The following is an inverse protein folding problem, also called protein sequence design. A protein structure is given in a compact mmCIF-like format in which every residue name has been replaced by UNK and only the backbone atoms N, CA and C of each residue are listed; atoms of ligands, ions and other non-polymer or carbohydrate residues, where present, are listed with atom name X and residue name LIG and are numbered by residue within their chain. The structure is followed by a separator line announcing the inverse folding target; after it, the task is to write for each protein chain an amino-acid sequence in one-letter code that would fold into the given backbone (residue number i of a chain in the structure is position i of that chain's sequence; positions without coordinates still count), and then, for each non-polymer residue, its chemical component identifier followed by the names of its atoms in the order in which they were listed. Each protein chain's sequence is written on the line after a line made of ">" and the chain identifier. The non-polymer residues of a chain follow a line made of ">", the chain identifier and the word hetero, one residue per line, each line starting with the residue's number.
data_IF_646372143463
#
_entry.id   IF_646372143463
#
_cell.length_a   1.000
_cell.length_b   1.000
_cell.length_c   1.000
_cell.angle_alpha   90.00
_cell.angle_beta   90.00
_cell.angle_gamma   90.00
#
_symmetry.space_group_name_H-M   'P 1'
#
loop_
_entity.id
_entity.type
_entity.pdbx_description
1 polymer ?
#
# COMPACT_ATOMS: atom_id res chain seq x y z
N UNK A 1 32.49 15.14 3.09
CA UNK A 1 31.00 14.55 3.61
C UNK A 1 31.16 13.05 3.32
N UNK A 2 31.39 11.93 3.95
CA UNK A 2 32.04 10.69 3.66
C UNK A 2 30.54 9.82 3.02
N UNK A 3 30.12 9.70 2.49
CA UNK A 3 28.69 8.76 1.86
C UNK A 3 29.04 7.52 2.07
N UNK A 4 30.48 6.99 2.32
CA UNK A 4 30.65 5.21 2.75
C UNK A 4 30.05 5.22 4.04
N UNK A 5 30.17 5.86 5.11
CA UNK A 5 29.91 5.99 6.67
C UNK A 5 28.23 5.97 6.48
N UNK A 6 27.32 6.89 5.64
CA UNK A 6 26.51 7.33 5.15
C UNK A 6 25.62 5.75 5.30
N UNK A 7 26.50 4.78 4.01
CA UNK A 7 25.76 3.38 3.71
C UNK A 7 26.28 2.69 5.03
N UNK A 8 27.27 2.59 5.05
CA UNK A 8 27.62 1.29 6.17
C UNK A 8 26.60 1.60 7.84
N UNK A 9 26.51 3.10 7.73
CA UNK A 9 25.62 3.25 9.21
C UNK A 9 23.61 2.68 8.85
N UNK A 10 23.22 3.10 7.44
CA UNK A 10 22.35 2.42 6.75
C UNK A 10 22.16 0.98 6.67
N UNK A 11 23.02 0.55 6.47
CA UNK A 11 23.43 -0.62 6.14
C UNK A 11 23.26 -1.64 7.28
N UNK A 12 24.26 -0.79 8.22
CA UNK A 12 24.34 -1.46 10.03
C UNK A 12 22.88 -1.30 10.29
N UNK A 13 22.23 -0.39 10.90
CA UNK A 13 21.04 -0.21 11.04
C UNK A 13 19.88 -1.31 10.49
N UNK A 14 19.85 -1.15 9.14
CA UNK A 14 18.69 -1.80 8.83
C UNK A 14 19.32 -3.48 9.45
N UNK A 15 20.21 -3.82 8.99
CA UNK A 15 21.00 -5.33 9.14
C UNK A 15 20.54 -5.49 10.97
N UNK A 16 20.63 -4.45 11.87
CA UNK A 16 20.04 -5.03 13.12
C UNK A 16 18.75 -4.87 13.72
N UNK A 17 17.85 -3.93 12.68
CA UNK A 17 16.59 -4.11 12.96
C UNK A 17 16.25 -5.61 12.23
N UNK A 18 16.35 -6.04 11.25
CA UNK A 18 15.76 -6.85 10.95
C UNK A 18 16.32 -8.18 11.17
N UNK A 19 17.93 -8.21 11.98
CA UNK A 19 18.31 -9.72 12.74
C UNK A 19 17.53 -9.68 13.71
N UNK A 20 17.36 -8.58 14.77
CA UNK A 20 16.64 -8.02 16.13
C UNK A 20 15.24 -9.24 15.95
N UNK A 21 15.01 -8.59 14.93
CA UNK A 21 12.94 -9.25 14.85
C UNK A 21 13.53 -10.79 14.39
N UNK A 22 14.38 -11.01 13.74
CA UNK A 22 14.57 -12.81 13.15
C UNK A 22 15.21 -13.30 14.74
N UNK A 23 16.46 -12.85 14.86
CA UNK A 23 16.69 -13.20 16.27
C UNK A 23 15.55 -13.22 17.51
N UNK A 24 15.11 -12.19 17.96
CA UNK A 24 13.65 -12.53 18.93
C UNK A 24 12.59 -13.46 18.57
N UNK A 25 12.42 -13.39 17.37
CA UNK A 25 11.22 -14.60 16.86
C UNK A 25 11.52 -16.23 17.25
N UNK A 26 12.89 -16.53 16.73
CA UNK A 26 12.92 -17.77 17.22
C UNK A 26 13.18 -18.22 19.08
N UNK A 27 13.84 -16.95 19.82
CA UNK A 27 13.60 -17.04 20.93
C UNK A 27 12.49 -16.76 21.34
N UNK A 28 11.23 -15.50 21.33
CA UNK A 28 10.16 -15.65 21.72
C UNK A 28 8.67 -17.10 20.65
N UNK A 29 8.86 -17.59 21.47
CA UNK A 29 7.71 -18.39 21.47
C UNK A 29 6.44 -17.59 21.15
N UNK A 30 6.15 -17.06 20.03
CA UNK A 30 5.08 -15.58 19.86
C UNK A 30 3.79 -16.88 19.63
N UNK A 31 2.69 -16.63 20.32
CA UNK A 31 1.41 -17.34 20.39
C UNK A 31 0.56 -17.27 19.09
N UNK A 32 -0.07 -18.67 18.59
CA UNK A 32 -0.48 -18.57 17.68
C UNK A 32 -0.97 -17.28 16.72
N UNK A 33 -1.69 -16.80 17.56
CA UNK A 33 -2.60 -15.58 17.59
C UNK A 33 -1.84 -14.83 16.84
N UNK A 34 -0.29 -13.90 17.77
CA UNK A 34 0.12 -13.10 17.54
C UNK A 34 1.13 -13.55 16.15
N UNK A 35 1.69 -15.10 15.89
CA UNK A 35 1.90 -14.81 14.58
C UNK A 35 1.32 -14.85 13.44
N UNK A 36 -0.35 -15.24 13.51
CA UNK A 36 -1.05 -15.16 12.89
C UNK A 36 -1.24 -13.62 12.46
N UNK A 37 -2.00 -12.94 13.74
CA UNK A 37 -1.89 -11.16 13.05
C UNK A 37 -0.92 -10.69 12.65
N UNK A 38 0.64 -10.51 12.77
CA UNK A 38 1.59 -10.31 12.26
C UNK A 38 1.58 -10.68 10.98
N UNK A 39 1.33 -11.81 10.35
CA UNK A 39 1.00 -12.14 8.80
C UNK A 39 0.36 -11.60 7.98
N UNK A 40 -0.85 -11.02 8.82
CA UNK A 40 -1.63 -10.00 8.28
C UNK A 40 -1.52 -8.17 8.26
N UNK A 41 -0.74 -7.81 8.76
CA UNK A 41 -0.35 -6.59 8.88
C UNK A 41 0.64 -5.76 7.32
N UNK A 42 1.08 -7.17 6.66
CA UNK A 42 1.77 -6.15 5.60
C UNK A 42 -0.12 -5.70 4.65
N UNK A 43 -0.63 -6.10 4.73
CA UNK A 43 -1.86 -6.20 3.60
C UNK A 43 -3.09 -5.55 4.47
N UNK A 44 -2.83 -5.45 6.24
CA UNK A 44 -4.04 -4.76 6.59
C UNK A 44 -3.15 -3.03 6.87
N UNK A 45 -1.93 -3.01 6.75
CA UNK A 45 -1.40 -1.15 7.21
C UNK A 45 -1.57 -1.14 5.31
N UNK A 46 -1.00 -2.27 3.89
CA UNK A 46 -1.26 -1.22 2.77
C UNK A 46 -2.85 -0.80 2.98
N UNK A 47 -3.92 -1.73 2.84
CA UNK A 47 -5.12 -1.22 2.64
C UNK A 47 -5.66 -0.01 3.88
N UNK A 48 -5.02 -0.24 4.58
CA UNK A 48 -5.48 1.20 5.58
C UNK A 48 -4.90 2.63 5.03
N UNK A 49 -3.75 2.21 4.62
CA UNK A 49 -2.96 3.41 4.14
C UNK A 49 -3.80 3.98 2.36
N UNK A 50 -4.22 2.68 1.17
CA UNK A 50 -4.36 2.93 0.41
C UNK A 50 -5.99 3.21 0.40
N UNK A 51 -6.38 2.95 1.42
CA UNK A 51 -8.24 2.84 1.25
C UNK A 51 -8.73 4.41 1.80
N UNK A 52 -7.82 5.27 2.82
CA UNK A 52 -8.52 6.91 2.93
C UNK A 52 -7.56 7.74 1.78
N UNK A 53 -6.55 7.28 1.13
CA UNK A 53 -6.38 8.15 -0.23
C UNK A 53 -6.86 7.78 -1.27
N UNK A 54 -7.55 6.65 -1.39
CA UNK A 54 -8.53 6.38 -2.45
C UNK A 54 -9.97 7.39 -2.07
N UNK A 55 -10.50 7.20 -1.14
CA UNK A 55 -11.56 8.24 -0.38
C UNK A 55 -11.59 9.51 0.08
N UNK A 56 -10.67 10.19 0.22
CA UNK A 56 -10.39 11.37 0.80
C UNK A 56 -8.95 11.82 0.48
N UNK A 57 -8.88 12.22 -1.15
CA UNK A 57 -7.47 12.54 -1.67
C UNK A 57 -7.31 13.93 -0.98
N UNK A 58 -7.95 15.01 -0.62
CA UNK A 58 -7.91 16.49 -0.25
C UNK A 58 -7.89 16.76 1.29
N UNK A 59 -7.94 15.23 2.01
CA UNK A 59 -8.34 15.23 3.89
C UNK A 59 -9.05 16.41 4.56
N UNK A 60 -10.04 16.92 3.55
CA UNK A 60 -10.99 17.92 4.25
C UNK A 60 -12.37 17.36 4.88
N UNK A 61 -13.03 16.53 3.95
CA UNK A 61 -13.81 15.94 3.68
C UNK A 61 -14.17 14.48 2.91
N UNK A 62 -14.86 13.42 3.37
CA UNK A 62 -15.36 12.24 2.22
C UNK A 62 -15.99 12.98 0.97
N UNK A 63 -14.70 13.24 -0.36
CA UNK A 63 -15.82 13.51 -1.27
C UNK A 63 -16.13 12.09 -1.89
N UNK A 64 -17.40 11.65 -1.21
CA UNK A 64 -18.05 10.23 -2.21
C UNK A 64 -19.28 10.78 -2.80
N UNK A 65 -18.50 11.50 -3.77
CA UNK A 65 -18.91 11.80 -5.40
C UNK A 65 -18.45 11.12 -6.29
N UNK A 66 -19.55 10.98 -7.25
CA UNK A 66 -18.91 10.35 -8.46
C UNK A 66 -18.05 10.89 -9.32
N UNK A 67 -17.93 12.81 -8.80
CA UNK A 67 -16.75 13.15 -9.56
C UNK A 67 -15.57 13.68 -9.20
N UNK A 68 -15.08 12.16 -8.19
CA UNK A 68 -14.20 12.23 -7.69
C UNK A 68 -13.40 10.71 -8.63
N UNK A 69 -12.44 11.14 -9.56
CA UNK A 69 -11.69 10.25 -10.50
C UNK A 69 -10.97 9.42 -9.81
N UNK A 70 -10.85 9.52 -8.25
CA UNK A 70 -9.50 8.51 -8.00
C UNK A 70 -10.41 7.50 -7.38
N UNK A 71 -11.16 7.47 -6.58
CA UNK A 71 -11.98 6.63 -6.23
C UNK A 71 -12.99 5.69 -7.48
N UNK A 72 -13.43 6.45 -8.23
CA UNK A 72 -14.12 5.16 -9.48
C UNK A 72 -12.90 4.37 -10.28
N UNK A 73 -11.61 5.22 -10.58
CA UNK A 73 -10.00 4.70 -10.97
C UNK A 73 -10.54 3.01 -9.33
N UNK A 74 -10.18 3.43 -8.49
CA UNK A 74 -9.90 2.46 -7.45
C UNK A 74 -10.93 1.39 -7.05
N UNK A 75 -11.93 2.03 -7.78
CA UNK A 75 -13.46 0.64 -7.57
C UNK A 75 -13.01 -0.22 -8.98
N UNK A 76 -12.50 0.55 -10.09
CA UNK A 76 -12.42 -0.34 -11.19
C UNK A 76 -11.08 -1.06 -10.97
N UNK A 77 -9.83 -0.51 -10.54
CA UNK A 77 -8.90 -1.43 -10.27
C UNK A 77 -9.52 -2.90 -9.32
N UNK A 78 -10.51 -2.70 -8.44
CA UNK A 78 -10.40 -3.42 -7.66
C UNK A 78 -11.14 -4.86 -8.17
N UNK A 79 -12.22 -4.05 -9.33
CA UNK A 79 -13.17 -5.12 -10.27
C UNK A 79 -12.17 -5.99 -11.10
N UNK A 80 -11.19 -5.24 -11.62
CA UNK A 80 -10.52 -5.95 -12.66
C UNK A 80 -9.57 -6.67 -12.17
N UNK A 81 -9.06 -6.52 -10.87
CA UNK A 81 -8.10 -7.52 -9.83
C UNK A 81 -8.91 -8.54 -10.09
N UNK A 82 -9.82 -8.46 -9.08
CA UNK A 82 -11.02 -9.37 -8.69
C UNK A 82 -11.25 -10.54 -10.20
N UNK A 83 -11.49 -10.30 -11.33
CA UNK A 83 -11.84 -10.58 -12.09
C UNK A 83 -10.50 -11.08 -13.23
N UNK A 84 -9.39 -10.44 -13.56
CA UNK A 84 -8.33 -11.05 -14.62
C UNK A 84 -7.16 -11.79 -13.34
N UNK A 85 -7.31 -11.75 -12.01
CA UNK A 85 -6.01 -12.16 -11.05
C UNK A 85 -4.85 -11.85 -11.89
N UNK A 86 -4.53 -10.58 -12.70
CA UNK A 86 -3.08 -10.05 -13.39
C UNK A 86 -3.09 -8.98 -13.10
N UNK A 87 -2.34 -8.71 -12.14
CA UNK A 87 -1.47 -7.17 -11.58
C UNK A 87 -1.29 -6.33 -12.49
N UNK A 88 -0.53 -6.54 -13.92
CA UNK A 88 -0.38 -5.61 -14.86
C UNK A 88 -1.41 -5.28 -15.78
N UNK A 89 -2.43 -6.14 -15.39
CA UNK A 89 -3.95 -5.36 -16.41
C UNK A 89 -4.23 -4.42 -15.77
N UNK A 90 -4.83 -5.40 -13.85
CA UNK A 90 -5.30 -4.26 -13.27
C UNK A 90 -4.45 -2.76 -12.86
N UNK A 91 -3.20 -2.84 -13.24
CA UNK A 91 -2.36 -1.61 -13.22
C UNK A 91 -3.14 -0.38 -14.50
N UNK A 92 -2.47 -1.36 -15.17
CA UNK A 92 -2.88 -0.68 -16.76
C UNK A 92 -4.35 -0.51 -16.90
N UNK A 93 -5.68 -0.45 -16.61
CA UNK A 93 -6.95 -0.53 -16.38
C UNK A 93 -7.38 0.09 -15.50
N UNK A 94 -6.74 0.11 -14.38
CA UNK A 94 -6.52 1.33 -13.05
C UNK A 94 -6.49 2.76 -13.64
N UNK A 95 -5.53 2.81 -14.40
CA UNK A 95 -4.95 4.10 -14.76
C UNK A 95 -5.85 4.78 -16.04
N UNK A 96 -5.99 4.04 -17.12
CA UNK A 96 -6.72 3.80 -18.15
C UNK A 96 -8.00 4.81 -17.40
N UNK A 97 -8.75 4.16 -16.76
CA UNK A 97 -9.87 4.40 -16.06
C UNK A 97 -9.90 6.27 -15.33
N UNK A 98 -8.95 6.09 -14.76
CA UNK A 98 -7.87 6.83 -13.46
C UNK A 98 -8.16 8.35 -14.18
N UNK A 99 -7.33 8.22 -15.70
CA UNK A 99 -7.37 9.34 -16.49
C UNK A 99 -8.18 9.91 -17.04
N UNK A 100 -9.30 8.93 -17.55
CA UNK A 100 -10.27 8.82 -18.50
C UNK A 100 -11.30 9.94 -18.01
N UNK A 101 -11.97 9.53 -16.67
CA UNK A 101 -12.52 9.87 -15.77
C UNK A 101 -11.76 11.22 -15.25
N UNK A 102 -10.34 11.47 -14.64
CA UNK A 102 -10.10 12.64 -14.72
C UNK A 102 -10.10 13.86 -16.31
N UNK A 103 -9.88 13.18 -17.43
CA UNK A 103 -10.22 14.37 -18.19
C UNK A 103 -11.68 14.62 -18.67
N UNK A 104 -12.67 13.76 -17.78
CA UNK A 104 -14.14 14.40 -18.00
C UNK A 104 -14.14 15.24 -16.90
N UNK A 105 -13.88 14.47 -15.62
CA UNK A 105 -14.44 15.67 -14.65
C UNK A 105 -13.82 17.36 -14.79
N UNK A 106 -12.28 17.47 -14.92
CA UNK A 106 -12.01 18.67 -15.04
C UNK A 106 -12.07 19.44 -16.41
N UNK A 107 -13.24 18.95 -17.65
CA UNK A 107 -14.09 19.79 -18.45
C UNK A 107 -15.55 20.02 -17.84
#
# INVERSE_FOLDING_TARGET
>A
MNYVVLILGMAAITWVIRAAVFVLGDRLVFPPLMRTALGFVPVTVLTAIIVPMAVSPHGTQAELTWRNPQLVGALAAIAVSALTRRPLLTIAVGLTVFFVWQGVVLK
#
